data_IF_498418033001
#
_entry.id   IF_498418033001
#
_cell.length_a   1.000
_cell.length_b   1.000
_cell.length_c   1.000
_cell.angle_alpha   90.00
_cell.angle_beta   90.00
_cell.angle_gamma   90.00
#
_symmetry.space_group_name_H-M   'P 1'
#
loop_
_entity.id
_entity.type
_entity.pdbx_description
1 polymer ?
#
# COMPACT_ATOMS: atom_id res chain seq x y z
N UNK A 1 -3.71 15.84 -18.55
CA UNK A 1 -3.35 15.23 -17.23
C UNK A 1 -1.83 14.99 -17.22
N UNK A 2 -1.23 15.97 -16.16
CA UNK A 2 -0.01 15.26 -15.85
C UNK A 2 -0.21 14.79 -14.23
N UNK A 3 1.04 13.94 -14.10
CA UNK A 3 0.86 12.55 -13.04
C UNK A 3 0.35 13.86 -11.78
N UNK A 4 0.85 15.19 -11.51
CA UNK A 4 0.28 15.78 -10.23
C UNK A 4 -1.17 15.79 -10.36
N UNK A 5 -1.83 15.89 -11.46
CA UNK A 5 -3.23 16.58 -11.63
C UNK A 5 -4.26 15.08 -11.68
N UNK A 6 -3.58 13.97 -11.12
CA UNK A 6 -4.44 12.85 -11.11
C UNK A 6 -5.79 13.05 -9.72
N UNK A 7 -6.75 12.62 -9.90
CA UNK A 7 -7.61 13.07 -8.71
C UNK A 7 -7.37 11.59 -7.72
N UNK A 8 -7.53 12.39 -6.67
CA UNK A 8 -7.59 10.95 -5.15
C UNK A 8 -8.59 10.26 -5.42
N UNK A 9 -9.15 9.54 -6.75
CA UNK A 9 -10.14 8.58 -6.23
C UNK A 9 -9.89 7.64 -5.46
N UNK A 10 -10.85 6.33 -5.35
CA UNK A 10 -10.00 5.70 -4.05
C UNK A 10 -10.21 3.63 -5.14
N UNK A 11 -9.16 3.70 -5.01
CA UNK A 11 -9.37 1.80 -5.79
C UNK A 11 -8.98 1.01 -4.49
N UNK A 12 -9.71 -0.32 -4.56
CA UNK A 12 -9.41 -0.91 -3.82
C UNK A 12 -8.73 -2.30 -4.43
N UNK A 13 -7.64 -3.43 -4.33
CA UNK A 13 -7.18 -4.54 -4.54
C UNK A 13 -7.33 -5.37 -3.66
N UNK A 14 -7.54 -7.07 -4.32
CA UNK A 14 -7.51 -8.06 -3.32
C UNK A 14 -6.39 -9.14 -3.97
N UNK A 15 -5.53 -9.54 -2.91
CA UNK A 15 -4.95 -10.76 -3.82
C UNK A 15 -5.48 -11.96 -2.81
N UNK A 16 -5.86 -13.21 -3.46
CA UNK A 16 -6.72 -14.40 -3.05
C UNK A 16 -5.24 -15.25 -3.09
N UNK A 17 -4.14 -15.66 -3.72
CA UNK A 17 -3.07 -16.15 -3.39
C UNK A 17 -1.78 -15.23 -4.39
N UNK A 18 -0.94 -15.68 -3.56
CA UNK A 18 0.34 -14.86 -4.31
C UNK A 18 0.92 -15.93 -5.61
N UNK A 19 1.39 -14.60 -6.34
CA UNK A 19 2.32 -15.44 -7.90
C UNK A 19 3.82 -15.24 -7.42
N UNK A 20 4.14 -16.31 -6.71
CA UNK A 20 5.60 -16.65 -6.55
C UNK A 20 6.67 -15.71 -7.56
N UNK A 21 6.22 -15.55 -8.75
CA UNK A 21 7.26 -15.42 -10.08
C UNK A 21 7.56 -13.77 -9.85
N UNK A 22 6.55 -13.37 -8.90
CA UNK A 22 6.72 -11.47 -8.83
C UNK A 22 7.82 -11.49 -7.46
N UNK A 23 8.31 -12.43 -6.98
CA UNK A 23 9.17 -11.99 -6.16
C UNK A 23 10.87 -11.90 -6.53
N UNK A 24 11.19 -11.14 -5.59
CA UNK A 24 12.52 -10.56 -5.87
C UNK A 24 13.24 -10.63 -4.28
N UNK A 25 14.52 -10.62 -4.29
CA UNK A 25 15.71 -10.21 -3.70
C UNK A 25 15.95 -8.80 -3.37
N UNK A 26 16.60 -8.49 -1.97
CA UNK A 26 16.86 -7.07 -2.24
C UNK A 26 18.04 -7.09 -2.91
N UNK A 27 18.53 -5.76 -3.52
CA UNK A 27 19.78 -5.87 -3.87
C UNK A 27 20.75 -5.50 -2.99
N UNK A 28 22.17 -5.46 -3.34
CA UNK A 28 23.03 -5.76 -2.18
C UNK A 28 23.29 -4.67 -1.43
N UNK A 29 23.30 -3.57 -1.94
CA UNK A 29 23.67 -2.12 -1.21
C UNK A 29 22.64 -2.26 -0.05
N UNK A 30 21.41 -2.67 0.18
CA UNK A 30 20.14 -1.98 0.81
C UNK A 30 19.90 -3.80 1.73
N UNK A 31 19.53 -3.03 3.19
CA UNK A 31 19.00 -4.21 3.83
C UNK A 31 17.65 -3.49 4.18
N UNK A 32 16.83 -4.61 4.91
CA UNK A 32 15.50 -4.56 5.24
C UNK A 32 15.23 -4.83 6.79
N UNK A 33 14.63 -3.85 7.62
CA UNK A 33 14.01 -4.19 9.02
C UNK A 33 12.98 -3.36 9.24
N UNK A 34 12.53 -3.62 10.66
CA UNK A 34 11.18 -2.80 11.01
C UNK A 34 11.13 -1.36 11.46
N UNK A 35 10.58 -0.76 11.71
CA UNK A 35 10.48 0.75 11.67
C UNK A 35 10.89 0.73 13.64
N UNK A 36 11.71 1.41 13.76
CA UNK A 36 11.96 1.78 15.10
C UNK A 36 10.86 2.86 15.45
N UNK A 37 10.44 2.64 17.56
CA UNK A 37 9.94 3.85 17.29
C UNK A 37 9.99 5.14 17.52
N UNK A 38 11.40 5.23 17.77
CA UNK A 38 11.96 6.58 17.66
C UNK A 38 11.71 7.31 16.03
N UNK A 39 11.64 6.19 14.94
CA UNK A 39 11.00 6.74 13.50
C UNK A 39 10.15 6.72 13.24
N UNK A 40 8.66 7.18 14.10
CA UNK A 40 7.52 6.97 13.73
C UNK A 40 7.64 8.93 13.01
N UNK A 41 8.35 9.73 12.85
CA UNK A 41 7.90 10.81 12.04
C UNK A 41 8.74 10.54 10.96
N UNK A 42 9.83 9.88 10.78
CA UNK A 42 10.49 9.83 9.51
C UNK A 42 9.43 8.91 8.81
N UNK A 43 8.79 7.62 8.72
CA UNK A 43 7.55 7.22 8.37
C UNK A 43 6.28 7.91 8.03
N UNK A 44 5.99 9.08 8.91
CA UNK A 44 4.98 10.07 8.83
C UNK A 44 5.14 10.88 7.29
N UNK A 45 6.20 11.23 7.25
CA UNK A 45 6.95 12.53 6.19
C UNK A 45 6.92 11.79 5.03
N UNK A 46 7.14 10.08 4.70
CA UNK A 46 7.52 9.46 3.86
C UNK A 46 6.56 9.20 2.37
N UNK A 47 5.06 9.67 3.01
CA UNK A 47 4.79 9.84 1.93
C UNK A 47 4.31 11.27 0.76
N UNK A 48 5.00 12.12 1.69
CA UNK A 48 5.47 13.63 1.24
C UNK A 48 6.87 13.52 0.38
N UNK A 49 7.79 12.54 0.53
CA UNK A 49 8.74 12.76 -0.24
C UNK A 49 9.51 13.37 0.76
N UNK A 50 9.69 13.76 1.71
CA UNK A 50 10.24 14.98 2.71
C UNK A 50 10.83 14.10 3.74
N UNK A 51 11.62 15.19 4.69
CA UNK A 51 12.44 14.94 6.27
C UNK A 51 11.21 14.82 7.26
N UNK A 52 10.08 16.00 6.63
CA UNK A 52 9.23 16.25 7.75
C UNK A 52 7.82 16.02 7.21
N UNK A 53 7.23 16.54 7.77
CA UNK A 53 5.36 16.17 7.81
C UNK A 53 5.30 17.69 7.16
N UNK A 54 4.51 17.57 5.84
CA UNK A 54 4.16 18.96 5.71
C UNK A 54 3.14 19.49 6.76
N UNK A 55 3.59 20.92 7.07
CA UNK A 55 2.25 21.42 8.68
C UNK A 55 0.74 21.57 7.78
N UNK A 56 0.10 21.45 7.28
CA UNK A 56 -1.39 20.84 6.47
C UNK A 56 -1.65 19.52 6.49
N UNK A 57 -0.61 18.54 6.58
CA UNK A 57 -0.64 16.96 6.72
C UNK A 57 -0.88 16.24 8.34
N UNK A 58 0.00 17.33 9.26
CA UNK A 58 0.61 17.05 10.38
C UNK A 58 -0.93 16.48 11.10
N UNK A 59 -2.04 17.28 11.49
CA UNK A 59 -2.82 16.64 12.18
C UNK A 59 -3.45 15.46 11.20
N UNK A 60 -3.98 15.11 10.07
CA UNK A 60 -4.42 14.13 9.25
C UNK A 60 -3.84 12.89 9.87
N UNK A 61 -2.26 12.57 9.84
CA UNK A 61 -1.60 12.05 10.11
C UNK A 61 -1.13 11.58 11.46
N UNK A 62 -1.47 12.41 12.62
CA UNK A 62 -1.50 11.88 13.92
C UNK A 62 -2.92 11.62 14.25
N UNK A 63 -3.91 11.87 13.47
CA UNK A 63 -5.43 11.18 13.60
C UNK A 63 -4.97 10.03 12.89
N UNK A 64 -4.30 9.30 11.86
CA UNK A 64 -4.39 8.32 10.93
C UNK A 64 -4.22 7.50 12.14
N UNK A 65 -3.02 7.85 12.68
CA UNK A 65 -1.97 6.54 13.62
C UNK A 65 -2.90 6.49 14.80
N UNK A 66 -3.58 7.78 15.17
CA UNK A 66 -4.42 7.23 16.67
C UNK A 66 -5.66 6.63 16.35
N UNK A 67 -6.19 6.17 15.04
CA UNK A 67 -7.11 5.62 14.87
C UNK A 67 -7.09 4.36 13.99
N UNK A 68 -5.86 4.09 13.81
CA UNK A 68 -5.50 2.89 12.94
C UNK A 68 -4.40 2.04 13.88
N UNK A 69 -3.88 2.91 14.56
CA UNK A 69 -2.21 1.68 15.03
C UNK A 69 -2.26 1.96 16.38
N UNK A 70 -2.65 3.01 17.24
CA UNK A 70 -2.56 3.42 18.32
C UNK A 70 -2.99 2.10 19.52
N UNK A 71 -3.45 1.63 19.12
CA UNK A 71 -3.93 0.47 20.23
C UNK A 71 -2.86 -0.89 20.05
N UNK A 72 -2.08 -0.82 18.93
CA UNK A 72 -0.95 -1.70 19.38
C UNK A 72 0.44 -1.19 18.23
N UNK A 73 0.90 -0.42 18.94
CA UNK A 73 2.38 0.22 18.22
C UNK A 73 3.28 -0.56 17.99
N UNK A 74 3.54 -1.40 19.29
CA UNK A 74 4.67 -2.84 19.03
C UNK A 74 4.04 -3.56 17.70
N UNK A 75 3.16 -4.07 17.75
CA UNK A 75 2.82 -4.58 16.20
C UNK A 75 3.00 -3.76 15.00
N UNK A 76 2.64 -2.34 15.26
CA UNK A 76 2.68 -1.56 13.80
C UNK A 76 4.41 -1.18 13.53
N UNK A 77 5.24 -1.26 14.85
CA UNK A 77 6.40 -0.95 14.46
C UNK A 77 7.14 -2.55 13.80
N UNK A 78 6.80 -3.45 14.86
CA UNK A 78 7.10 -4.92 14.24
C UNK A 78 6.81 -4.75 12.38
N UNK A 79 5.75 -4.42 12.07
CA UNK A 79 4.95 -4.80 10.86
C UNK A 79 5.06 -4.03 9.53
N UNK A 80 5.86 -2.73 10.22
CA UNK A 80 6.44 -1.81 9.26
C UNK A 80 7.75 -1.74 8.92
N UNK A 81 8.26 -2.37 7.74
CA UNK A 81 9.80 -1.93 6.98
C UNK A 81 9.78 -1.14 6.16
N UNK A 82 11.29 -1.08 6.59
CA UNK A 82 11.81 0.30 6.20
C UNK A 82 13.28 -0.81 4.95
N UNK A 83 13.42 -0.12 3.92
CA UNK A 83 14.48 -0.88 3.04
C UNK A 83 15.24 0.19 3.14
N UNK A 84 16.72 0.11 4.17
CA UNK A 84 17.70 1.07 4.30
C UNK A 84 18.74 0.91 3.55
N UNK A 85 18.62 2.13 3.66
CA UNK A 85 20.59 1.51 2.29
C UNK A 85 21.99 1.55 3.87
N UNK A 86 23.08 1.59 3.38
CA UNK A 86 24.15 1.41 3.74
C UNK A 86 24.64 2.10 4.80
N UNK A 87 23.75 3.38 5.14
CA UNK A 87 24.08 4.44 6.40
C UNK A 87 22.86 4.02 7.43
N UNK A 88 21.89 3.08 7.07
CA UNK A 88 21.34 3.04 7.94
C UNK A 88 19.73 3.95 7.88
N UNK A 89 19.68 4.77 6.39
CA UNK A 89 18.49 5.53 6.15
C UNK A 89 17.54 5.23 5.54
N UNK A 90 16.52 4.97 5.71
CA UNK A 90 14.98 4.55 5.06
C UNK A 90 15.00 5.22 3.75
N UNK A 91 14.84 4.46 2.49
CA UNK A 91 14.75 4.45 0.93
C UNK A 91 13.29 3.92 0.73
N UNK A 92 13.03 3.17 0.91
CA UNK A 92 11.46 2.41 1.03
C UNK A 92 10.98 1.90 2.25
N UNK A 93 9.58 1.98 2.28
CA UNK A 93 8.49 1.43 3.64
C UNK A 93 7.65 0.93 3.06
N UNK A 94 7.04 -0.40 3.64
CA UNK A 94 5.76 -0.76 3.34
C UNK A 94 5.38 -1.52 4.56
N UNK A 95 4.06 -1.66 4.61
CA UNK A 95 3.24 -2.01 6.17
C UNK A 95 2.42 -3.10 5.94
N UNK A 96 2.42 -4.05 6.77
CA UNK A 96 1.08 -5.19 7.10
C UNK A 96 0.60 -4.64 8.18
N UNK A 97 -0.68 -4.20 7.69
CA UNK A 97 -2.04 -4.28 9.21
C UNK A 97 -2.60 -5.05 9.20
N UNK A 98 -3.70 -5.46 10.34
CA UNK A 98 -4.62 -6.13 10.26
C UNK A 98 -5.76 -5.25 10.60
N UNK A 99 -6.52 -4.65 9.31
CA UNK A 99 -7.10 -3.47 9.52
C UNK A 99 -8.38 -3.99 10.34
N UNK A 100 -9.35 -2.98 11.20
CA UNK A 100 -10.00 -3.13 11.78
C UNK A 100 -10.25 -4.75 12.88
N UNK A 101 -8.92 -5.17 13.07
CA UNK A 101 -9.01 -6.78 13.86
C UNK A 101 -9.18 -7.66 12.98
N UNK A 102 -9.61 -7.35 11.62
CA UNK A 102 -10.71 -8.20 10.73
C UNK A 102 -10.02 -8.74 9.46
N UNK A 103 -9.13 -7.99 8.35
CA UNK A 103 -8.90 -7.74 7.42
C UNK A 103 -7.14 -8.04 6.75
N UNK A 104 -6.21 -8.44 6.64
CA UNK A 104 -4.77 -8.43 6.36
C UNK A 104 -4.84 -7.26 5.49
N UNK A 105 -3.67 -6.28 5.47
CA UNK A 105 -3.81 -5.48 4.45
C UNK A 105 -2.61 -4.97 4.20
N UNK A 106 -1.96 -4.42 3.25
CA UNK A 106 -0.34 -4.16 2.61
C UNK A 106 -0.94 -2.24 2.56
N UNK A 107 -0.28 -2.20 3.06
CA UNK A 107 -0.08 -0.39 3.84
C UNK A 107 0.46 0.28 3.25
N UNK A 108 1.01 1.18 2.83
CA UNK A 108 1.79 2.29 2.99
C UNK A 108 3.67 2.04 2.23
N UNK A 109 3.02 1.16 1.36
CA UNK A 109 4.07 1.15 0.13
C UNK A 109 4.41 2.24 -0.74
N UNK A 110 5.66 2.81 -0.51
CA UNK A 110 6.38 4.41 -1.07
C UNK A 110 7.66 3.68 -1.16
N UNK A 111 8.18 4.37 -2.20
CA UNK A 111 9.95 4.37 -2.05
C UNK A 111 9.94 5.71 -2.32
N UNK A 112 10.92 6.32 -1.90
CA UNK A 112 11.57 7.64 -2.18
C UNK A 112 12.30 8.21 -3.28
N UNK A 113 11.67 9.46 -4.26
CA UNK A 113 12.49 9.55 -4.95
C UNK A 113 13.01 9.06 -6.17
N UNK A 114 13.98 9.89 -5.06
CA UNK A 114 15.72 9.47 -5.58
C UNK A 114 15.90 8.10 -5.85
N UNK A 115 15.12 6.97 -4.73
CA UNK A 115 15.39 5.65 -5.10
C UNK A 115 14.70 4.72 -5.70
N UNK A 116 13.58 5.03 -6.30
CA UNK A 116 12.89 5.10 -7.56
C UNK A 116 13.39 3.92 -8.62
N UNK A 117 12.49 2.91 -9.09
CA UNK A 117 13.47 2.33 -10.38
C UNK A 117 14.49 1.35 -9.97
N UNK A 118 14.92 1.34 -8.71
CA UNK A 118 16.20 0.92 -8.30
C UNK A 118 15.51 -0.95 -7.38
N UNK A 119 14.30 -1.06 -7.79
CA UNK A 119 13.38 -2.47 -7.29
C UNK A 119 13.52 -2.37 -5.84
N UNK A 120 13.58 -1.48 -4.77
CA UNK A 120 13.21 -1.90 -3.34
C UNK A 120 11.79 -1.87 -3.05
N UNK A 121 11.08 -1.32 -4.02
CA UNK A 121 9.22 -1.20 -3.40
C UNK A 121 8.91 -3.11 -3.41
N UNK A 122 9.83 -3.55 -4.83
CA UNK A 122 9.18 -5.11 -5.38
C UNK A 122 9.90 -5.61 -4.08
N UNK A 123 10.94 -5.24 -3.68
CA UNK A 123 12.01 -6.26 -2.51
C UNK A 123 11.42 -6.06 -1.33
N UNK A 124 10.37 -5.11 -0.96
CA UNK A 124 10.00 -5.03 0.22
C UNK A 124 8.78 -5.51 0.38
N UNK A 125 8.26 -5.46 -0.76
CA UNK A 125 6.48 -5.76 -0.47
C UNK A 125 6.86 -7.69 -1.10
N UNK A 126 7.95 -8.00 -1.49
CA UNK A 126 8.21 -9.61 -1.08
C UNK A 126 8.47 -9.98 -0.16
N UNK A 127 9.45 -9.27 0.70
CA UNK A 127 9.20 -9.88 2.42
C UNK A 127 8.27 -9.96 3.10
N UNK A 128 7.19 -8.86 3.05
CA UNK A 128 5.97 -8.79 3.65
C UNK A 128 4.90 -9.95 3.21
N UNK A 129 4.91 -10.10 1.49
CA UNK A 129 3.91 -11.39 1.27
C UNK A 129 4.74 -12.82 1.65
N UNK A 130 5.61 -12.67 1.30
CA UNK A 130 5.80 -13.87 1.83
C UNK A 130 5.67 -14.55 3.31
N UNK A 131 5.42 -13.59 4.71
CA UNK A 131 5.09 -13.52 5.77
C UNK A 131 3.69 -14.21 5.76
N UNK A 132 2.85 -14.10 4.55
CA UNK A 132 1.34 -14.70 4.97
C UNK A 132 1.40 -16.04 4.61
N UNK A 133 0.80 -17.20 5.58
CA UNK A 133 0.26 -18.75 5.08
C UNK A 133 -1.40 -18.37 4.23
N UNK A 134 -1.61 -19.76 3.96
CA UNK A 134 -2.61 -20.33 2.65
C UNK A 134 -3.99 -19.18 3.88
N UNK A 135 -3.97 -19.15 5.36
CA UNK A 135 -4.88 -19.09 6.32
C UNK A 135 -5.28 -17.89 6.02
N UNK A 136 -4.41 -16.85 5.83
CA UNK A 136 -4.25 -15.43 5.92
C UNK A 136 -4.71 -14.74 4.88
N UNK A 137 -5.02 -15.33 3.53
CA UNK A 137 -5.43 -14.36 2.65
C UNK A 137 -7.11 -14.85 2.78
N UNK A 138 -7.75 -13.95 1.98
CA UNK A 138 -7.52 -12.68 0.89
C UNK A 138 -6.46 -11.38 1.75
N UNK A 139 -5.59 -11.27 1.23
CA UNK A 139 -5.23 -9.91 1.40
C UNK A 139 -5.52 -8.77 0.80
N UNK A 140 -5.72 -7.83 0.95
CA UNK A 140 -6.65 -6.51 1.00
C UNK A 140 -5.24 -4.81 0.44
N UNK A 141 -5.65 -3.93 -0.07
CA UNK A 141 -5.34 -3.09 -0.31
C UNK A 141 -5.77 -1.64 -0.67
N UNK A 142 -5.94 -0.50 -0.17
CA UNK A 142 -6.28 0.96 -0.85
C UNK A 142 -4.93 1.39 -1.74
N UNK A 143 -5.58 2.41 -2.29
CA UNK A 143 -4.49 3.04 -3.60
C UNK A 143 -5.08 3.74 -4.20
N UNK A 144 -4.39 4.66 -4.87
CA UNK A 144 -5.23 5.72 -5.68
C UNK A 144 -4.74 5.95 -7.32
N UNK A 145 -5.37 6.05 -8.43
CA UNK A 145 -5.03 6.24 -9.66
C UNK A 145 -3.57 6.86 -10.27
N UNK A 146 -3.04 7.38 -9.26
CA UNK A 146 -1.77 8.71 -9.39
C UNK A 146 -0.77 7.55 -9.09
N UNK A 147 -0.72 6.55 -8.43
CA UNK A 147 -0.14 5.29 -7.93
C UNK A 147 -0.25 3.80 -8.43
N UNK A 148 -0.37 4.57 -10.31
CA UNK A 148 0.00 3.30 -10.90
C UNK A 148 1.14 2.56 -11.98
N UNK A 149 2.09 2.61 -11.24
CA UNK A 149 3.39 2.56 -10.72
C UNK A 149 2.95 1.11 -10.25
N UNK A 150 2.91 1.36 -8.78
CA UNK A 150 2.19 0.59 -7.47
C UNK A 150 1.03 -0.33 -8.03
N UNK A 151 0.00 0.11 -8.65
CA UNK A 151 -0.93 -0.55 -9.22
C UNK A 151 -0.44 -1.71 -9.97
N UNK A 152 0.29 -1.97 -10.69
CA UNK A 152 1.16 -2.18 -11.50
C UNK A 152 2.05 -3.52 -10.74
N UNK A 153 2.44 -3.05 -9.73
CA UNK A 153 3.63 -3.70 -8.82
C UNK A 153 2.67 -4.75 -8.22
N UNK A 154 1.31 -4.39 -7.75
CA UNK A 154 0.70 -5.41 -6.91
C UNK A 154 -0.52 -6.43 -8.05
N UNK A 155 -0.34 -5.96 -9.06
CA UNK A 155 -1.12 -6.97 -10.40
C UNK A 155 -0.44 -7.97 -10.24
N UNK A 156 1.56 -7.85 -10.54
CA UNK A 156 2.30 -8.54 -10.84
C UNK A 156 2.24 -9.68 -9.50
N UNK A 157 2.07 -9.22 -8.53
CA UNK A 157 1.79 -10.32 -7.13
C UNK A 157 0.61 -11.14 -6.75
N UNK A 158 -0.16 -10.90 -8.17
CA UNK A 158 -1.56 -11.17 -7.96
C UNK A 158 -2.49 -10.56 -7.15
N UNK A 159 -2.21 -9.86 -7.37
CA UNK A 159 -3.74 -8.60 -6.73
C UNK A 159 -4.12 -8.40 -8.13
N UNK A 160 -5.26 -8.08 -7.70
CA UNK A 160 -7.11 -7.84 -8.66
C UNK A 160 -7.85 -6.60 -8.08
N UNK A 161 -8.32 -5.73 -8.95
CA UNK A 161 -8.75 -4.50 -9.06
C UNK A 161 -10.18 -5.15 -8.81
N UNK A 162 -10.83 -4.54 -7.63
CA UNK A 162 -12.10 -4.73 -6.79
C UNK A 162 -12.75 -3.73 -7.84
N UNK A 163 -14.28 -3.87 -8.77
CA UNK A 163 -14.81 -3.22 -9.27
C UNK A 163 -16.50 -3.25 -8.21
N UNK A 164 -16.44 -2.07 -7.85
CA UNK A 164 -17.92 -1.91 -7.44
C UNK A 164 -17.58 -2.10 -5.74
N UNK A 165 -19.24 -0.89 -4.69
CA UNK A 165 -18.66 -1.29 -3.65
C UNK A 165 -18.47 -0.13 -2.81
N UNK A 166 -19.04 -0.12 -1.40
CA UNK A 166 -18.52 0.58 -0.60
C UNK A 166 -17.83 0.01 0.72
N UNK A 167 -16.69 0.36 0.86
CA UNK A 167 -15.59 -0.01 1.81
C UNK A 167 -15.56 0.94 2.76
N UNK A 168 -15.98 0.97 3.83
CA UNK A 168 -16.41 1.77 5.22
C UNK A 168 -17.10 2.85 4.54
N UNK A 169 -16.34 3.88 5.07
CA UNK A 169 -16.59 5.41 4.71
C UNK A 169 -15.88 5.83 2.98
N UNK A 170 -15.36 4.77 2.34
CA UNK A 170 -14.94 4.90 1.04
C UNK A 170 -15.47 4.58 0.29
N UNK A 171 -16.27 4.91 -1.14
CA UNK A 171 -16.91 4.12 -2.33
C UNK A 171 -15.83 4.23 -3.46
N UNK A 172 -16.05 3.05 -3.44
CA UNK A 172 -14.81 2.44 -4.89
C UNK A 172 -15.01 2.98 -6.04
N UNK A 173 -14.21 3.87 -6.76
CA UNK A 173 -14.30 4.88 -7.77
C UNK A 173 -13.16 4.24 -9.36
N UNK A 174 -13.36 2.52 -9.02
CA UNK A 174 -12.28 1.71 -10.11
C UNK A 174 -12.73 2.33 -11.35
N UNK A 175 -14.33 2.37 -11.89
CA UNK A 175 -14.09 2.95 -12.99
C UNK A 175 -13.75 4.78 -13.58
N UNK A 176 -14.15 5.12 -12.63
CA UNK A 176 -13.35 6.47 -13.00
C UNK A 176 -11.85 6.52 -12.91
N UNK A 177 -11.38 5.22 -12.40
CA UNK A 177 -9.57 5.24 -12.72
C UNK A 177 -9.15 4.44 -13.81
N UNK A 178 -10.05 3.64 -14.62
CA UNK A 178 -9.56 2.69 -15.33
C UNK A 178 -9.63 3.64 -16.71
N UNK A 179 -9.51 5.01 -17.07
CA UNK A 179 -9.03 5.88 -18.17
C UNK A 179 -8.47 6.48 -17.72
N UNK A 180 -7.94 6.73 -16.33
CA UNK A 180 -6.45 6.96 -15.95
C UNK A 180 -5.37 6.18 -15.70
N UNK A 181 -5.65 5.28 -15.40
CA UNK A 181 -4.57 3.94 -15.87
C UNK A 181 -4.39 3.83 -17.24
N UNK A 182 -4.94 3.62 -17.96
CA UNK A 182 -4.73 3.42 -19.21
C UNK A 182 -4.05 4.37 -20.41
N UNK A 183 -4.16 5.59 -19.59
CA UNK A 183 -3.51 7.14 -20.05
C UNK A 183 -1.89 6.83 -19.22
N UNK A 184 -1.49 6.59 -18.30
CA UNK A 184 0.01 6.67 -17.60
C UNK A 184 0.53 5.18 -17.93
N UNK A 185 0.05 4.08 -17.53
CA UNK A 185 0.62 2.64 -17.63
C UNK A 185 0.84 2.31 -19.19
N UNK A 186 1.86 2.12 -18.99
CA UNK A 186 2.39 0.80 -20.59
C UNK A 186 1.29 0.04 -21.15
N UNK A 187 0.84 -0.14 -22.30
CA UNK A 187 -0.28 -0.66 -22.74
C UNK A 187 -0.73 -2.09 -22.30
N UNK A 188 1.11 -2.55 -22.36
CA UNK A 188 0.90 -3.86 -21.84
C UNK A 188 0.69 -4.53 -20.08
N UNK A 189 0.93 -3.59 -19.48
CA UNK A 189 1.10 -3.39 -17.81
C UNK A 189 -0.57 -3.69 -17.99
N UNK A 190 -1.15 -2.07 -18.62
CA UNK A 190 -2.86 -2.01 -18.27
C UNK A 190 -3.73 -3.27 -18.56
N UNK A 191 -3.45 -3.69 -20.09
CA UNK A 191 -3.97 -5.34 -20.51
C UNK A 191 -4.39 -6.29 -19.58
N UNK A 192 -2.76 -6.42 -18.59
CA UNK A 192 -2.85 -7.53 -17.51
C UNK A 192 -3.36 -7.48 -16.42
N UNK A 193 -4.24 -6.15 -16.11
CA UNK A 193 -4.96 -6.04 -15.21
C UNK A 193 -6.10 -6.91 -15.11
N UNK A 194 -6.44 -7.81 -13.84
CA UNK A 194 -7.50 -8.40 -13.54
C UNK A 194 -8.00 -7.43 -12.98
N UNK A 195 -9.47 -7.80 -12.94
CA UNK A 195 -11.02 -6.72 -12.77
C UNK A 195 -11.92 -7.93 -11.95
N UNK A 196 -12.13 -7.88 -10.88
CA UNK A 196 -13.48 -8.93 -10.17
C UNK A 196 -14.20 -8.11 -9.63
N UNK A 197 -15.14 -8.34 -9.21
CA UNK A 197 -16.31 -7.64 -8.58
C UNK A 197 -15.66 -7.88 -7.22
N UNK A 198 -16.62 -6.74 -5.98
CA UNK A 198 -15.65 -6.35 -4.73
C UNK A 198 -16.63 -7.98 -4.00
N UNK A 199 -15.81 -8.77 -3.46
CA UNK A 199 -16.85 -9.87 -2.65
C UNK A 199 -17.57 -9.29 -1.70
N UNK A 200 -18.83 -9.31 -1.72
CA UNK A 200 -19.92 -9.19 -0.92
C UNK A 200 -19.35 -9.45 0.85
N UNK A 201 -18.89 -10.56 1.32
CA UNK A 201 -18.65 -10.67 2.49
C UNK A 201 -17.33 -9.86 2.94
N UNK A 202 -16.55 -8.97 1.96
CA UNK A 202 -15.34 -7.99 2.32
C UNK A 202 -16.06 -6.55 2.50
N UNK A 203 -17.47 -6.48 1.08
CA UNK A 203 -18.11 -5.16 1.58
C UNK A 203 -18.68 -5.21 3.33
N UNK A 204 -19.53 -6.41 3.21
CA UNK A 204 -20.38 -6.61 4.54
C UNK A 204 -19.82 -6.30 5.77
N UNK A 205 -18.42 -6.86 6.05
CA UNK A 205 -17.02 -6.46 7.23
C UNK A 205 -16.45 -5.00 7.30
N UNK A 206 -17.16 -4.10 5.85
CA UNK A 206 -16.64 -2.58 6.63
C UNK A 206 -17.96 -2.13 6.13
N UNK A 207 -18.93 -2.44 6.64
CA UNK A 207 -20.50 -1.52 6.57
C UNK A 207 -20.65 -1.12 7.78
N UNK A 208 -20.06 -1.07 8.82
CA UNK A 208 -20.56 -0.63 10.17
C UNK A 208 -18.93 0.12 9.99
N UNK A 209 -18.21 -0.15 9.86
CA UNK A 209 -16.86 1.24 10.11
C UNK A 209 -17.03 1.95 9.36
N UNK A 210 -16.73 2.57 10.34
CA UNK A 210 -16.48 4.61 10.50
C UNK A 210 -15.64 5.24 10.51
N UNK A 211 -14.16 4.34 10.72
CA UNK A 211 -12.94 4.65 10.63
C UNK A 211 -12.24 4.18 9.31
N UNK A 212 -10.60 5.49 9.40
CA UNK A 212 -10.70 5.19 7.93
C UNK A 212 -9.22 4.13 8.08
N UNK A 213 -8.81 2.95 8.23
CA UNK A 213 -7.67 2.00 8.28
C UNK A 213 -6.75 1.40 7.18
N UNK A 214 -7.86 2.26 5.77
CA UNK A 214 -7.36 1.79 4.75
C UNK A 214 -6.36 2.53 4.00
#
# INVERSE_FOLDING_TARGET
MTENEIPDYNIFMMCDQLNGHALTQLPDNYYIRSCRPEELEIWKAFPFDKDTVPTEYEDFMNQYIAVTYSHDMDTFFQNTLFVCDQEDRPSATCSHWKAYGKLNTIQWLKVRRAYEGKGLGRAVLSVIMKRFSADDYPIFLHTQPGSFRAIKLYSDFGFKLLKGGQMGTRTNELEKCLPILKSFMPQKDFEKLKIIDAPVHFIKLLENETTIQF
#
